data_IF_247784440527
#
_entry.id   IF_247784440527
#
_cell.length_a   1.000
_cell.length_b   1.000
_cell.length_c   1.000
_cell.angle_alpha   90.00
_cell.angle_beta   90.00
_cell.angle_gamma   90.00
#
_symmetry.space_group_name_H-M   'P 1'
#
loop_
_entity.id
_entity.type
_entity.pdbx_description
1 polymer ?
#
# COMPACT_ATOMS: atom_id res chain seq x y z
N UNK A 1 4.81 22.41 -5.27
CA UNK A 1 4.81 22.19 -4.43
C UNK A 1 4.52 20.48 -3.93
N UNK A 2 6.09 19.85 -4.15
CA UNK A 2 6.08 17.82 -3.56
C UNK A 2 6.11 17.86 -1.69
N UNK A 3 4.66 17.37 -1.51
CA UNK A 3 4.64 17.28 -0.05
C UNK A 3 4.49 16.00 0.05
N UNK A 4 5.99 15.47 -0.06
CA UNK A 4 6.48 13.84 0.37
C UNK A 4 5.64 13.33 1.90
N UNK A 5 4.39 12.71 1.23
CA UNK A 5 3.62 12.10 2.43
C UNK A 5 4.24 10.64 2.79
N UNK A 6 4.43 10.46 3.54
CA UNK A 6 5.07 9.27 4.14
C UNK A 6 3.34 8.31 4.88
N UNK A 7 3.60 7.28 5.17
CA UNK A 7 2.79 6.35 5.66
C UNK A 7 3.28 5.65 6.33
N UNK A 8 2.51 5.35 7.42
CA UNK A 8 2.81 4.09 8.42
C UNK A 8 1.65 2.98 8.55
N UNK A 9 2.54 1.63 8.66
CA UNK A 9 1.13 0.60 8.80
C UNK A 9 1.23 0.87 10.32
N UNK A 10 -0.25 0.30 10.57
CA UNK A 10 -0.47 0.47 12.35
C UNK A 10 0.19 -0.65 12.68
N UNK A 11 0.78 -0.47 14.10
CA UNK A 11 1.44 -2.07 14.65
C UNK A 11 0.41 -2.89 15.11
N UNK A 12 -0.83 -2.57 15.16
CA UNK A 12 -1.85 -4.14 14.98
C UNK A 12 -1.86 -4.84 13.85
N UNK A 13 -1.30 -4.63 12.86
CA UNK A 13 -1.53 -4.89 11.47
C UNK A 13 -0.55 -5.92 11.09
N UNK A 14 -0.64 -7.11 11.04
CA UNK A 14 0.42 -8.36 10.61
C UNK A 14 -0.19 -8.38 8.50
N UNK A 15 0.90 -9.00 8.25
CA UNK A 15 0.70 -9.19 6.98
C UNK A 15 1.64 -10.37 6.79
N UNK A 16 1.04 -11.43 5.79
CA UNK A 16 1.33 -12.46 5.29
C UNK A 16 1.58 -12.92 3.81
N UNK A 17 2.63 -12.78 3.59
CA UNK A 17 2.88 -13.33 1.74
C UNK A 17 2.06 -14.39 1.22
N UNK A 18 1.84 -14.12 0.19
CA UNK A 18 0.96 -15.56 -0.80
C UNK A 18 2.00 -15.43 -2.15
N UNK A 19 2.07 -16.25 -2.57
CA UNK A 19 2.83 -16.03 -4.30
C UNK A 19 2.42 -14.85 -4.82
N UNK A 20 2.78 -13.35 -4.98
CA UNK A 20 2.63 -12.64 -5.76
C UNK A 20 1.31 -11.80 -5.17
N UNK A 21 0.92 -11.82 -3.80
CA UNK A 21 0.12 -11.55 -3.42
C UNK A 21 0.05 -11.17 -1.77
N UNK A 22 -0.85 -10.32 -0.87
CA UNK A 22 -0.60 -10.78 0.38
C UNK A 22 -1.95 -10.73 1.33
N UNK A 23 -1.66 -11.08 2.46
CA UNK A 23 -3.07 -11.32 3.19
C UNK A 23 -2.58 -10.41 4.68
N UNK A 24 -3.71 -8.77 4.33
CA UNK A 24 -3.41 -8.16 6.20
C UNK A 24 -4.20 -8.44 6.83
N UNK A 25 -4.17 -8.77 8.17
CA UNK A 25 -4.76 -9.29 9.03
C UNK A 25 -4.82 -7.99 10.29
N UNK A 26 -5.98 -7.30 10.35
CA UNK A 26 -6.08 -6.22 11.66
C UNK A 26 -6.58 -7.08 12.59
N UNK A 27 -5.58 -7.27 13.41
CA UNK A 27 -5.95 -7.77 14.79
C UNK A 27 -6.85 -7.24 15.86
N UNK A 28 -6.36 -5.70 15.74
CA UNK A 28 -7.65 -4.70 16.55
C UNK A 28 -9.05 -5.32 16.16
N UNK A 29 -9.87 -5.34 14.76
CA UNK A 29 -10.80 -5.39 14.24
C UNK A 29 -10.89 -7.10 14.01
N UNK A 30 -9.96 -7.72 13.99
CA UNK A 30 -10.15 -9.21 13.69
C UNK A 30 -10.77 -9.41 12.29
N UNK A 31 -10.42 -8.67 11.37
CA UNK A 31 -10.67 -8.82 10.19
C UNK A 31 -9.72 -9.34 9.65
N UNK A 32 -9.74 -9.83 8.18
CA UNK A 32 -8.51 -10.04 7.34
C UNK A 32 -8.77 -9.68 6.10
N UNK A 33 -8.17 -8.92 4.91
CA UNK A 33 -7.94 -8.63 3.89
C UNK A 33 -7.32 -9.04 2.84
N UNK A 34 -7.46 -9.51 1.66
CA UNK A 34 -6.82 -9.95 0.57
C UNK A 34 -6.15 -8.91 -0.37
N UNK A 35 -4.74 -8.69 -0.52
CA UNK A 35 -4.35 -8.09 -1.07
C UNK A 35 -4.25 -8.54 -2.78
N UNK A 36 -4.48 -7.95 -3.80
CA UNK A 36 -4.09 -8.14 -5.22
C UNK A 36 -2.23 -7.68 -5.18
N UNK A 37 -1.95 -8.17 -6.36
CA UNK A 37 -0.43 -8.05 -6.80
C UNK A 37 0.15 -6.46 -7.00
N UNK A 38 -1.18 -5.59 -7.55
CA UNK A 38 -0.58 -4.28 -7.06
C UNK A 38 -0.84 -3.38 -5.61
N UNK A 39 -1.71 -4.32 -4.85
CA UNK A 39 -1.84 -3.79 -3.48
C UNK A 39 -1.08 -4.36 -2.34
N UNK A 40 -0.47 -5.37 -2.77
CA UNK A 40 0.53 -6.10 -1.89
C UNK A 40 2.36 -4.89 -1.82
N UNK A 41 2.30 -4.95 -3.78
CA UNK A 41 3.54 -4.01 -4.15
C UNK A 41 3.31 -2.50 -3.18
N UNK A 42 2.18 -2.17 -3.34
CA UNK A 42 2.34 -0.65 -2.29
C UNK A 42 2.74 -0.52 -1.26
N UNK A 43 1.73 -2.15 -0.45
CA UNK A 43 2.04 -2.87 0.95
C UNK A 43 3.48 -2.89 1.65
N UNK A 44 4.30 -3.54 0.51
CA UNK A 44 5.56 -3.76 0.65
C UNK A 44 6.43 -2.64 0.88
N UNK A 45 5.76 -1.03 -0.19
CA UNK A 45 6.77 -0.45 -0.01
C UNK A 45 7.11 0.84 0.60
N UNK A 46 5.32 0.87 1.17
CA UNK A 46 5.38 1.58 2.58
C UNK A 46 6.17 0.80 3.80
N UNK A 47 6.10 -1.02 4.03
CA UNK A 47 7.07 -1.21 4.80
C UNK A 47 7.97 -0.88 5.07
N UNK A 48 9.37 -1.06 3.40
CA UNK A 48 9.73 -0.61 3.32
C UNK A 48 10.39 1.35 3.55
N UNK A 49 9.74 1.87 4.14
CA UNK A 49 9.32 3.26 4.84
C UNK A 49 9.26 4.27 3.28
N UNK A 50 8.92 3.73 1.37
CA UNK A 50 8.64 4.37 0.76
C UNK A 50 7.76 5.15 0.80
N UNK A 51 8.06 6.79 0.28
CA UNK A 51 6.78 7.64 -0.10
C UNK A 51 6.26 7.63 -1.03
N UNK A 52 4.89 8.05 -1.47
CA UNK A 52 4.15 8.21 -2.19
C UNK A 52 4.78 8.01 -3.81
N UNK A 53 5.33 8.94 -4.36
CA UNK A 53 6.21 9.32 -5.45
C UNK A 53 7.01 7.60 -5.43
N UNK A 54 7.90 7.27 -4.37
CA UNK A 54 8.58 5.81 -5.07
C UNK A 54 7.98 5.16 -5.33
N UNK A 55 6.45 5.00 -4.37
CA UNK A 55 5.61 3.93 -5.04
C UNK A 55 5.51 3.98 -6.36
N UNK A 56 4.74 5.29 -6.33
CA UNK A 56 4.45 5.34 -8.08
C UNK A 56 5.46 5.03 -9.03
N UNK A 57 6.57 5.58 -8.69
CA UNK A 57 7.86 4.68 -9.50
C UNK A 57 8.06 3.20 -9.66
N UNK A 58 8.07 2.68 -8.67
CA UNK A 58 7.86 1.30 -8.69
C UNK A 58 6.75 0.53 -9.39
N UNK A 59 5.46 1.26 -9.28
CA UNK A 59 4.29 0.12 -9.85
C UNK A 59 4.77 0.86 -11.31
N UNK A 60 5.09 1.61 -11.81
CA UNK A 60 5.32 2.27 -13.34
C UNK A 60 6.23 1.54 -13.83
N UNK A 61 7.29 0.53 -13.16
CA UNK A 61 8.22 0.11 -14.01
C UNK A 61 8.17 -1.37 -13.52
N UNK A 62 7.48 -1.96 -13.03
CA UNK A 62 6.82 -3.16 -12.08
C UNK A 62 6.09 -3.87 -13.22
N UNK A 63 4.48 -3.13 -12.93
CA UNK A 63 3.33 -3.35 -14.34
C UNK A 63 3.25 -2.36 -15.53
N UNK A 64 4.20 -1.97 -15.84
CA UNK A 64 4.57 -1.54 -17.29
C UNK A 64 3.43 -0.43 -17.74
N UNK A 65 3.06 0.64 -16.70
CA UNK A 65 1.70 1.37 -16.63
C UNK A 65 2.40 2.82 -16.63
N UNK A 66 1.08 3.81 -17.13
CA UNK A 66 2.08 5.33 -16.92
C UNK A 66 1.30 5.30 -15.33
N UNK A 67 2.39 6.59 -15.54
CA UNK A 67 2.62 7.29 -13.68
C UNK A 67 1.22 8.00 -13.61
N UNK A 68 0.14 8.59 -14.89
CA UNK A 68 -0.99 8.54 -14.01
C UNK A 68 -2.10 7.21 -13.15
N UNK A 69 -1.95 6.54 -14.50
CA UNK A 69 -2.98 5.22 -13.63
C UNK A 69 -2.27 4.98 -12.63
N UNK A 70 -0.22 4.31 -12.51
CA UNK A 70 -0.19 4.12 -11.02
C UNK A 70 -0.26 5.22 -9.93
N UNK A 71 -0.13 6.33 -10.11
CA UNK A 71 -0.72 7.42 -8.85
C UNK A 71 -2.01 7.54 -8.08
N UNK A 72 -3.08 7.06 -9.44
CA UNK A 72 -4.68 7.22 -9.31
C UNK A 72 -4.72 5.52 -8.54
N UNK A 73 -4.12 4.69 -8.59
CA UNK A 73 -4.21 3.57 -8.19
C UNK A 73 -3.43 3.17 -6.71
N UNK A 74 -2.47 3.99 -6.49
CA UNK A 74 -1.56 4.09 -5.52
C UNK A 74 -2.70 5.30 -3.57
N UNK A 75 -2.74 6.39 -4.83
CA UNK A 75 -3.78 6.76 -3.89
C UNK A 75 -5.47 6.34 -3.49
N UNK A 76 -5.87 5.98 -4.39
CA UNK A 76 -7.08 4.88 -4.23
C UNK A 76 -6.86 3.92 -2.89
N UNK A 77 -5.76 3.37 -3.10
CA UNK A 77 -5.25 2.10 -2.02
C UNK A 77 -5.18 3.19 -0.77
N UNK A 78 -3.91 4.02 -0.53
CA UNK A 78 -3.67 4.54 0.51
C UNK A 78 -4.80 5.26 1.25
N UNK A 79 -6.16 5.53 0.56
CA UNK A 79 -7.40 5.88 1.41
C UNK A 79 -8.22 4.62 1.99
N UNK A 80 -8.28 4.14 0.86
CA UNK A 80 -9.16 3.03 1.27
C UNK A 80 -8.43 1.81 2.68
N UNK A 81 -6.92 2.33 2.87
CA UNK A 81 -6.31 1.72 3.70
C UNK A 81 -6.28 2.79 5.07
N UNK A 82 -6.08 3.88 4.58
CA UNK A 82 -6.58 5.41 5.69
C UNK A 82 -7.79 5.02 6.54
N UNK A 83 -9.05 4.60 5.83
CA UNK A 83 -10.34 4.59 6.10
C UNK A 83 -10.14 3.54 7.38
N UNK A 84 -9.91 2.19 7.03
CA UNK A 84 -9.64 1.01 7.82
C UNK A 84 -8.87 1.40 8.54
N UNK A 85 -8.13 2.53 9.03
CA UNK A 85 -7.46 2.43 10.46
C UNK A 85 -5.74 1.68 10.04
N UNK A 86 -5.81 0.93 9.09
CA UNK A 86 -4.49 -0.09 8.70
C UNK A 86 -3.13 1.26 8.68
N UNK A 87 -3.18 1.93 7.74
CA UNK A 87 -2.72 2.76 7.48
C UNK A 87 -2.62 4.18 8.20
N UNK A 88 -1.72 4.88 8.36
CA UNK A 88 -1.69 6.17 8.96
C UNK A 88 -0.51 7.25 8.24
N UNK A 89 -0.86 8.92 8.22
CA UNK A 89 0.14 9.60 7.53
C UNK A 89 0.71 10.23 8.87
#
# INVERSE_FOLDING_TARGET
MNRNTTYRIAPEVLVADLDGEAVVLDVRQKTYYQLNETAAAIWHALEGGADENSVVRRLVVQFAVDEETALADTRRLLAELEERSLVTR
#
